data_IF_303767995844
#
_entry.id   IF_303767995844
#
_cell.length_a   1.000
_cell.length_b   1.000
_cell.length_c   1.000
_cell.angle_alpha   90.00
_cell.angle_beta   90.00
_cell.angle_gamma   90.00
#
_symmetry.space_group_name_H-M   'P 1'
#
loop_
_entity.id
_entity.type
_entity.pdbx_description
1 polymer ?
#
# COMPACT_ATOMS: atom_id res chain seq x y z
N UNK A 1 -32.22 -30.82 -3.80
CA UNK A 1 -31.74 -29.40 -4.14
C UNK A 1 -31.45 -29.34 -2.38
N UNK A 2 -30.14 -29.30 -2.07
CA UNK A 2 -29.53 -29.34 -0.54
C UNK A 2 -29.59 -28.10 -0.05
N UNK A 3 -29.48 -26.76 -0.58
CA UNK A 3 -29.22 -26.06 -0.17
C UNK A 3 -29.64 -24.78 -1.57
N UNK A 4 -29.23 -23.28 -1.83
CA UNK A 4 -29.08 -22.26 -2.41
C UNK A 4 -28.26 -21.32 -2.21
N UNK A 5 -26.77 -21.40 -2.68
CA UNK A 5 -25.83 -20.95 -2.51
C UNK A 5 -25.24 -19.28 -3.05
N UNK A 6 -24.80 -18.50 -2.88
CA UNK A 6 -25.27 -16.92 -3.88
C UNK A 6 -23.85 -16.46 -3.52
N UNK A 7 -23.00 -16.47 -4.35
CA UNK A 7 -21.47 -15.37 -4.85
C UNK A 7 -21.98 -13.56 -4.93
N UNK A 8 -20.37 -13.49 -4.58
CA UNK A 8 -20.61 -12.13 -5.64
C UNK A 8 -20.63 -11.80 -6.86
N UNK A 9 -20.69 -12.82 -7.57
CA UNK A 9 -20.94 -12.36 -8.78
C UNK A 9 -22.11 -13.42 -9.57
N UNK A 10 -23.21 -12.74 -9.96
CA UNK A 10 -24.19 -12.57 -10.42
C UNK A 10 -24.57 -13.45 -11.16
N UNK A 11 -23.66 -13.27 -12.40
CA UNK A 11 -23.87 -14.33 -13.43
C UNK A 11 -23.41 -15.37 -13.16
N UNK A 12 -22.80 -15.67 -12.53
CA UNK A 12 -21.84 -17.02 -12.14
C UNK A 12 -23.06 -17.68 -11.20
N UNK A 13 -23.80 -17.05 -10.99
CA UNK A 13 -24.49 -17.79 -9.79
C UNK A 13 -25.89 -18.24 -10.62
N UNK A 14 -26.14 -17.50 -11.61
CA UNK A 14 -27.79 -17.42 -12.94
C UNK A 14 -27.03 -18.91 -13.53
N UNK A 15 -26.18 -19.31 -13.84
CA UNK A 15 -25.35 -20.36 -15.12
C UNK A 15 -24.68 -21.44 -14.56
N UNK A 16 -24.62 -21.39 -13.06
CA UNK A 16 -24.04 -22.47 -12.28
C UNK A 16 -24.86 -23.53 -11.24
N UNK A 17 -24.95 -24.59 -11.28
CA UNK A 17 -25.27 -25.54 -10.36
C UNK A 17 -24.09 -26.62 -10.24
N UNK A 18 -23.88 -26.74 -8.71
CA UNK A 18 -23.02 -27.66 -7.85
C UNK A 18 -23.55 -28.77 -7.36
N UNK A 19 -23.15 -30.09 -8.24
CA UNK A 19 -23.93 -31.33 -7.83
C UNK A 19 -22.51 -32.05 -7.14
N UNK A 20 -22.55 -33.34 -6.64
CA UNK A 20 -22.02 -34.02 -5.71
C UNK A 20 -21.43 -34.76 -7.21
N UNK A 21 -19.86 -35.13 -7.22
CA UNK A 21 -19.33 -35.73 -8.85
C UNK A 21 -20.02 -37.41 -9.05
N UNK A 22 -20.07 -37.97 -7.31
CA UNK A 22 -20.54 -39.52 -7.43
C UNK A 22 -21.54 -40.00 -8.34
N UNK A 23 -22.72 -38.60 -7.97
CA UNK A 23 -24.20 -38.64 -8.32
C UNK A 23 -24.39 -37.86 -9.72
N UNK A 24 -23.75 -37.09 -10.03
CA UNK A 24 -23.16 -36.75 -11.18
C UNK A 24 -22.86 -38.20 -12.36
N UNK A 25 -21.66 -38.93 -12.00
CA UNK A 25 -21.72 -40.12 -12.44
C UNK A 25 -22.41 -41.19 -12.94
N UNK A 26 -23.76 -41.42 -11.71
CA UNK A 26 -24.66 -42.64 -12.23
C UNK A 26 -25.57 -41.48 -13.00
N UNK A 27 -25.69 -40.40 -12.89
CA UNK A 27 -26.91 -39.48 -13.94
C UNK A 27 -26.56 -39.53 -15.24
N UNK A 28 -25.53 -39.95 -15.77
CA UNK A 28 -25.02 -39.48 -17.32
C UNK A 28 -24.71 -41.03 -17.87
N UNK A 29 -25.08 -42.06 -16.69
CA UNK A 29 -24.29 -43.97 -16.47
C UNK A 29 -23.08 -43.70 -16.60
N UNK A 30 -22.31 -43.33 -16.20
CA UNK A 30 -20.79 -43.72 -16.42
C UNK A 30 -20.26 -44.53 -15.39
N UNK A 31 -18.85 -45.06 -15.16
CA UNK A 31 -18.30 -45.51 -14.04
C UNK A 31 -17.23 -44.57 -13.56
N UNK A 32 -16.82 -43.95 -13.95
CA UNK A 32 -15.37 -42.94 -13.90
C UNK A 32 -15.89 -41.45 -14.03
N UNK A 33 -15.23 -40.28 -12.99
CA UNK A 33 -15.62 -39.30 -12.79
C UNK A 33 -15.12 -38.72 -14.08
N UNK A 34 -15.41 -37.83 -14.91
CA UNK A 34 -15.12 -37.16 -16.14
C UNK A 34 -14.62 -35.50 -15.27
N UNK A 35 -13.40 -35.12 -15.98
CA UNK A 35 -12.59 -34.23 -15.25
C UNK A 35 -12.24 -33.16 -16.50
N UNK A 36 -12.75 -32.08 -16.51
CA UNK A 36 -12.70 -31.05 -17.71
C UNK A 36 -11.70 -30.21 -16.70
N UNK A 37 -11.53 -29.99 -15.77
CA UNK A 37 -10.67 -28.60 -15.30
C UNK A 37 -10.57 -28.84 -13.77
N UNK A 38 -9.20 -28.61 -13.38
CA UNK A 38 -8.82 -28.74 -12.02
C UNK A 38 -8.52 -27.50 -11.56
N UNK A 39 -8.77 -26.58 -10.61
CA UNK A 39 -8.88 -25.69 -10.13
C UNK A 39 -7.52 -25.74 -8.65
N UNK A 40 -6.64 -25.00 -8.93
CA UNK A 40 -5.92 -25.52 -7.78
C UNK A 40 -5.75 -23.61 -7.12
N UNK A 41 -6.29 -23.58 -5.94
CA UNK A 41 -6.22 -22.61 -4.87
C UNK A 41 -4.82 -22.16 -4.54
N UNK A 42 -4.45 -21.29 -4.74
CA UNK A 42 -3.05 -20.78 -4.27
C UNK A 42 -2.71 -19.54 -2.93
N UNK A 43 -2.31 -20.02 -1.82
CA UNK A 43 -1.96 -18.64 -0.58
C UNK A 43 -1.92 -17.46 -0.97
N UNK A 44 -0.50 -17.75 -2.64
CA UNK A 44 -0.16 -15.96 -3.21
C UNK A 44 -0.53 -16.22 -4.70
N UNK A 45 -1.13 -14.77 -4.86
CA UNK A 45 -1.34 -14.90 -6.07
C UNK A 45 -0.23 -14.61 -6.93
N UNK A 46 0.86 -14.49 -6.52
CA UNK A 46 1.87 -13.97 -6.95
C UNK A 46 2.97 -15.09 -7.34
N UNK A 47 2.66 -16.18 -6.56
CA UNK A 47 3.35 -17.61 -6.94
C UNK A 47 2.84 -18.16 -8.38
N UNK A 48 1.35 -17.72 -8.90
CA UNK A 48 0.98 -18.16 -9.92
C UNK A 48 1.93 -18.41 -10.98
N UNK A 49 2.82 -18.00 -11.37
CA UNK A 49 3.63 -18.00 -12.55
C UNK A 49 4.74 -19.22 -12.20
N UNK A 50 4.98 -18.98 -11.33
CA UNK A 50 6.07 -20.19 -10.55
C UNK A 50 5.48 -21.51 -10.76
N UNK A 51 4.27 -21.32 -9.92
CA UNK A 51 3.74 -22.83 -10.13
C UNK A 51 2.86 -23.25 -11.62
N UNK A 52 2.73 -22.74 -12.26
CA UNK A 52 2.02 -22.77 -13.56
C UNK A 52 3.64 -23.60 -14.40
N UNK A 53 4.67 -22.72 -13.69
CA UNK A 53 6.13 -22.97 -15.05
C UNK A 53 6.31 -24.88 -14.05
N UNK A 54 6.26 -24.85 -13.12
CA UNK A 54 6.29 -26.50 -12.57
C UNK A 54 5.39 -27.27 -13.29
N UNK A 55 3.83 -26.92 -12.91
CA UNK A 55 2.69 -27.77 -13.12
C UNK A 55 2.89 -28.05 -14.69
N UNK A 56 3.38 -26.91 -15.23
CA UNK A 56 3.28 -27.54 -16.84
C UNK A 56 4.38 -28.41 -16.94
N UNK A 57 5.30 -28.46 -16.37
CA UNK A 57 6.46 -30.17 -16.88
C UNK A 57 5.86 -31.19 -16.44
N UNK A 58 4.92 -31.47 -15.90
CA UNK A 58 4.10 -32.25 -15.19
C UNK A 58 2.83 -32.93 -15.66
N UNK A 59 2.28 -31.88 -16.15
CA UNK A 59 0.65 -31.81 -16.91
C UNK A 59 0.29 -32.41 -18.11
N UNK A 60 1.82 -33.09 -18.91
CA UNK A 60 1.68 -33.70 -19.94
C UNK A 60 1.13 -32.70 -21.15
N UNK A 61 -0.08 -33.17 -21.53
CA UNK A 61 -0.63 -32.70 -23.00
C UNK A 61 -1.37 -31.77 -22.43
N UNK A 62 -1.94 -31.42 -21.51
CA UNK A 62 -2.79 -30.57 -20.41
C UNK A 62 -2.39 -28.94 -20.22
N UNK A 63 -3.07 -28.08 -20.96
CA UNK A 63 -2.79 -26.33 -20.56
C UNK A 63 -3.28 -26.30 -19.12
N UNK A 64 -2.07 -25.89 -18.76
CA UNK A 64 -2.00 -24.78 -17.56
C UNK A 64 -2.03 -23.72 -17.17
N UNK A 65 -3.37 -22.95 -17.32
CA UNK A 65 -3.44 -21.55 -17.42
C UNK A 65 -3.49 -21.12 -15.84
N UNK A 66 -2.80 -19.85 -16.23
CA UNK A 66 -3.05 -18.76 -14.79
C UNK A 66 -4.44 -17.50 -14.15
N UNK A 67 -4.51 -17.51 -13.31
CA UNK A 67 -6.12 -16.47 -13.29
C UNK A 67 -5.96 -15.67 -14.17
N UNK A 68 -4.54 -14.90 -14.62
CA UNK A 68 -4.32 -13.79 -15.17
C UNK A 68 -5.07 -14.19 -16.64
N UNK A 69 -4.73 -15.39 -16.99
CA UNK A 69 -5.15 -15.41 -18.34
C UNK A 69 -5.99 -15.93 -18.70
N UNK A 70 -6.87 -16.38 -17.38
CA UNK A 70 -8.27 -16.85 -17.63
C UNK A 70 -9.37 -15.78 -17.57
N UNK A 71 -8.72 -14.76 -16.67
CA UNK A 71 -9.64 -13.47 -16.46
C UNK A 71 -8.50 -12.23 -16.49
N UNK A 72 -8.22 -12.09 -17.69
CA UNK A 72 -7.35 -11.07 -18.59
C UNK A 72 -8.04 -9.46 -17.95
N UNK A 73 -9.15 -9.10 -18.19
CA UNK A 73 -9.61 -7.98 -17.53
C UNK A 73 -9.81 -7.54 -15.76
N UNK A 74 -9.59 -8.83 -15.22
CA UNK A 74 -9.61 -8.60 -13.82
C UNK A 74 -7.95 -8.46 -13.50
N UNK A 75 -7.28 -9.13 -14.44
CA UNK A 75 -5.49 -8.48 -14.54
C UNK A 75 -5.31 -7.43 -14.80
N UNK A 76 -5.89 -6.54 -15.72
CA UNK A 76 -5.27 -5.31 -16.37
C UNK A 76 -5.94 -4.54 -15.07
N UNK A 77 -7.71 -4.27 -14.38
CA UNK A 77 -7.83 -3.72 -13.27
C UNK A 77 -7.04 -4.15 -12.18
N UNK A 78 -6.39 -5.28 -11.68
CA UNK A 78 -5.21 -4.96 -10.98
C UNK A 78 -3.81 -4.44 -11.05
N UNK A 79 -3.89 -4.54 -12.12
CA UNK A 79 -2.22 -3.82 -12.92
C UNK A 79 -2.53 -1.68 -12.56
N UNK A 80 -3.35 -1.75 -12.82
CA UNK A 80 -4.02 -0.03 -13.03
C UNK A 80 -4.33 0.15 -11.77
N UNK A 81 -5.02 -0.34 -10.94
CA UNK A 81 -4.66 -0.04 -9.26
C UNK A 81 -3.09 -0.15 -8.74
N UNK A 82 -2.61 -1.07 -9.22
CA UNK A 82 -1.10 -0.63 -8.48
C UNK A 82 -0.68 0.27 -9.21
N UNK A 83 -0.72 0.81 -10.29
CA UNK A 83 -0.26 1.68 -10.81
C UNK A 83 -0.54 3.29 -9.92
N UNK A 84 -2.01 3.41 -9.91
CA UNK A 84 -2.85 4.27 -9.32
C UNK A 84 -2.13 4.33 -7.86
N UNK A 85 -2.31 3.23 -6.87
CA UNK A 85 -1.41 3.64 -5.59
C UNK A 85 -0.53 3.73 -5.54
N UNK A 86 0.39 3.54 -6.91
CA UNK A 86 2.25 4.12 -6.62
C UNK A 86 1.89 6.14 -6.90
N UNK A 87 1.10 6.18 -7.67
CA UNK A 87 1.10 7.67 -8.16
C UNK A 87 0.36 8.77 -6.86
N UNK A 88 -0.70 7.31 -6.25
CA UNK A 88 -1.28 8.32 -4.90
C UNK A 88 -0.67 8.43 -3.61
N UNK A 89 0.44 7.53 -3.25
CA UNK A 89 1.94 7.44 -2.15
C UNK A 89 2.67 8.72 -3.23
N UNK A 90 2.85 8.97 -4.16
CA UNK A 90 3.89 10.13 -4.59
C UNK A 90 3.07 11.54 -3.97
N UNK A 91 2.21 11.76 -4.53
CA UNK A 91 1.51 12.72 -4.36
C UNK A 91 1.04 12.97 -2.69
N UNK A 92 0.90 12.08 -1.64
CA UNK A 92 1.27 12.06 -0.25
C UNK A 92 2.46 12.54 0.06
N UNK A 93 3.51 11.74 -0.04
CA UNK A 93 4.99 12.05 -0.11
C UNK A 93 5.34 13.45 -0.56
N UNK A 94 4.46 13.99 -1.57
CA UNK A 94 5.23 15.06 -1.99
C UNK A 94 4.38 16.46 -1.29
N UNK A 95 3.60 16.07 -0.57
CA UNK A 95 2.86 17.02 0.29
C UNK A 95 3.32 17.00 1.77
N UNK A 96 3.81 15.97 2.15
CA UNK A 96 4.53 15.39 3.06
C UNK A 96 5.66 16.22 3.31
N UNK A 97 6.44 16.54 2.02
CA UNK A 97 7.79 16.90 2.21
C UNK A 97 7.73 18.36 2.09
N UNK A 98 6.54 19.51 1.52
CA UNK A 98 6.36 20.27 1.39
C UNK A 98 5.60 21.01 2.96
N UNK A 99 4.63 20.26 3.59
CA UNK A 99 5.03 20.12 4.99
C UNK A 99 5.83 20.44 6.06
N UNK A 100 7.00 19.65 5.83
CA UNK A 100 8.42 19.12 6.48
C UNK A 100 8.68 20.46 6.12
N UNK A 101 9.07 20.79 5.21
CA UNK A 101 9.79 22.21 4.52
C UNK A 101 9.36 23.42 5.19
N UNK A 102 7.99 23.82 5.25
CA UNK A 102 7.18 24.71 5.53
C UNK A 102 7.56 24.81 7.16
N UNK A 103 7.33 24.23 7.87
CA UNK A 103 7.53 23.81 9.02
C UNK A 103 8.81 24.26 9.87
N UNK A 104 9.74 23.69 9.20
CA UNK A 104 10.72 23.72 9.70
C UNK A 104 11.49 25.22 9.00
N UNK A 105 10.83 25.44 7.87
CA UNK A 105 11.69 26.89 7.55
C UNK A 105 10.45 28.49 8.82
N UNK A 106 9.69 27.75 9.21
CA UNK A 106 9.27 28.97 10.41
C UNK A 106 9.74 28.56 11.57
N UNK A 107 9.79 27.01 11.85
CA UNK A 107 11.21 26.59 13.36
C UNK A 107 12.46 27.67 13.24
N UNK A 108 13.10 27.66 11.99
CA UNK A 108 14.09 28.47 11.45
C UNK A 108 14.30 29.97 12.09
N UNK A 109 13.13 30.26 11.56
CA UNK A 109 12.69 31.68 11.19
C UNK A 109 12.53 32.23 12.75
N UNK A 110 11.92 31.83 13.33
CA UNK A 110 11.24 31.96 14.94
C UNK A 110 12.62 32.12 16.19
N UNK A 111 13.63 30.67 15.71
CA UNK A 111 14.83 30.88 16.41
C UNK A 111 16.16 31.44 15.85
N UNK A 112 16.25 32.55 14.98
CA UNK A 112 17.18 33.07 14.07
C UNK A 112 17.98 33.50 15.59
N UNK A 113 17.81 33.91 16.29
CA UNK A 113 18.63 35.15 17.35
C UNK A 113 19.33 34.21 18.15
N UNK A 114 18.48 33.05 18.42
CA UNK A 114 19.19 31.55 19.46
C UNK A 114 20.41 31.40 18.90
N UNK A 115 19.78 30.62 17.56
CA UNK A 115 20.83 30.01 16.16
C UNK A 115 22.22 31.19 16.26
N UNK A 116 22.01 32.15 16.32
CA UNK A 116 23.07 33.60 15.78
C UNK A 116 23.84 33.40 16.87
N UNK A 117 23.16 33.57 18.47
CA UNK A 117 24.22 33.69 19.66
C UNK A 117 24.75 32.44 19.43
N UNK A 118 24.19 31.03 19.41
CA UNK A 118 25.26 29.83 19.51
C UNK A 118 26.61 29.90 18.72
N UNK A 119 26.25 30.07 17.39
CA UNK A 119 27.23 30.71 16.68
C UNK A 119 28.28 31.74 16.83
N UNK A 120 27.81 32.86 17.99
CA UNK A 120 28.52 34.00 18.41
C UNK A 120 29.78 33.22 19.49
N UNK A 121 28.92 32.24 20.61
CA UNK A 121 29.81 31.54 21.28
C UNK A 121 30.73 30.65 20.55
N UNK A 122 30.72 30.15 19.33
CA UNK A 122 31.61 28.92 18.57
C UNK A 122 31.13 28.06 17.99
N UNK A 123 29.93 27.76 18.24
CA UNK A 123 29.29 26.45 17.66
C UNK A 123 29.36 26.73 16.20
N UNK A 124 30.00 25.60 15.50
CA UNK A 124 30.27 25.30 13.96
C UNK A 124 29.10 25.61 13.62
N UNK A 125 28.87 25.70 12.16
CA UNK A 125 27.63 25.74 11.38
C UNK A 125 27.41 24.12 11.09
N UNK A 126 27.98 23.09 10.85
CA UNK A 126 28.20 21.73 10.76
C UNK A 126 27.45 20.97 12.35
N UNK A 127 27.50 21.63 13.66
CA UNK A 127 26.66 21.57 14.63
C UNK A 127 25.21 22.28 14.73
N UNK A 128 24.96 22.94 14.25
CA UNK A 128 23.98 23.91 14.42
C UNK A 128 23.06 22.52 12.78
N UNK A 129 23.56 22.38 11.84
CA UNK A 129 22.82 21.45 11.08
C UNK A 129 22.89 20.13 11.72
N UNK A 130 23.54 19.55 12.48
CA UNK A 130 23.05 18.20 12.99
C UNK A 130 22.16 18.39 13.63
N UNK A 131 22.25 19.36 14.64
CA UNK A 131 21.34 19.63 15.54
C UNK A 131 19.32 19.84 14.62
N UNK A 132 19.49 20.53 13.53
CA UNK A 132 18.07 20.70 13.03
C UNK A 132 17.88 19.84 12.34
N UNK A 133 18.97 18.47 12.11
CA UNK A 133 18.29 17.35 11.13
C UNK A 133 18.06 16.56 12.29
N UNK A 134 18.78 16.33 13.49
CA UNK A 134 18.33 15.70 15.07
C UNK A 134 16.66 16.09 15.18
N UNK A 135 16.61 16.98 15.30
CA UNK A 135 15.11 17.32 15.48
C UNK A 135 14.15 17.26 14.75
N UNK A 136 14.52 16.95 13.04
CA UNK A 136 13.89 16.54 12.20
C UNK A 136 13.72 15.21 12.25
N UNK A 137 14.60 14.29 12.51
CA UNK A 137 14.54 12.91 12.83
C UNK A 137 13.77 12.33 13.66
N UNK A 138 13.58 13.49 15.10
CA UNK A 138 13.06 13.23 16.20
C UNK A 138 11.94 13.28 16.05
N UNK A 139 11.07 14.34 15.13
CA UNK A 139 9.64 15.20 15.32
C UNK A 139 9.06 13.42 13.77
N UNK A 140 9.81 13.34 13.59
CA UNK A 140 9.48 12.20 12.26
C UNK A 140 9.04 11.31 12.96
N UNK A 141 10.14 10.14 14.15
CA UNK A 141 10.14 9.40 14.53
C UNK A 141 8.76 9.13 15.45
N UNK A 142 8.34 10.48 16.13
CA UNK A 142 7.53 10.23 16.97
C UNK A 142 5.87 10.64 16.08
N UNK A 143 6.03 11.02 14.71
CA UNK A 143 5.07 11.51 14.25
C UNK A 143 5.09 9.98 13.13
N UNK A 144 5.98 9.31 12.80
CA UNK A 144 5.94 8.18 11.98
C UNK A 144 5.41 7.06 13.09
N UNK A 145 5.34 7.17 14.35
CA UNK A 145 4.90 6.01 15.62
C UNK A 145 3.86 6.20 15.77
N UNK A 146 3.03 7.91 15.74
CA UNK A 146 1.74 7.68 15.95
C UNK A 146 0.83 7.56 14.65
N UNK A 147 1.35 7.79 13.48
CA UNK A 147 0.73 7.98 12.61
C UNK A 147 0.60 6.14 11.54
N UNK A 148 1.37 5.08 12.32
CA UNK A 148 1.30 3.58 12.09
C UNK A 148 0.20 3.56 13.41
N UNK A 149 0.11 3.21 14.71
CA UNK A 149 -0.87 2.89 15.86
C UNK A 149 -1.92 3.64 15.15
N UNK A 150 -1.88 4.72 14.78
CA UNK A 150 -3.51 5.28 14.26
C UNK A 150 -3.58 4.22 12.89
N UNK A 151 -2.85 4.76 11.75
CA UNK A 151 -3.45 3.44 10.93
C UNK A 151 -3.72 2.24 11.22
N UNK A 152 -2.99 1.31 11.86
CA UNK A 152 -3.11 0.26 12.65
C UNK A 152 -4.55 -0.31 12.82
N UNK A 153 -4.75 0.73 13.71
CA UNK A 153 -6.01 0.95 14.94
C UNK A 153 -7.50 0.97 13.23
N UNK A 154 -7.18 2.19 12.73
CA UNK A 154 -8.30 2.33 11.64
C UNK A 154 -8.12 1.25 10.68
N UNK A 155 -7.17 0.66 10.17
CA UNK A 155 -7.25 -1.14 9.51
C UNK A 155 -7.65 -2.05 10.31
N UNK A 156 -7.23 -2.16 11.57
CA UNK A 156 -8.13 -3.13 12.43
C UNK A 156 -9.72 -3.43 12.33
N UNK A 157 -10.16 -1.96 12.27
CA UNK A 157 -11.76 -1.66 12.64
C UNK A 157 -12.31 -2.21 11.46
N UNK A 158 -11.78 -1.40 9.86
CA UNK A 158 -12.17 -1.15 8.94
C UNK A 158 -11.90 -2.87 7.90
N UNK A 159 -10.57 -3.23 8.65
CA UNK A 159 -11.17 -5.10 7.91
C UNK A 159 -11.31 -5.89 8.97
N UNK A 160 -12.32 -6.11 9.91
CA UNK A 160 -13.70 -6.60 10.37
C UNK A 160 -14.68 -6.22 9.54
N UNK A 161 -14.80 -5.05 9.41
CA UNK A 161 -16.28 -4.29 9.12
C UNK A 161 -16.07 -4.15 7.34
N UNK A 162 -15.46 -4.17 6.99
CA UNK A 162 -15.19 -4.41 5.73
C UNK A 162 -15.48 -2.47 5.07
N UNK A 163 -15.16 -2.37 3.96
CA UNK A 163 -15.53 -0.60 3.20
C UNK A 163 -16.31 -1.41 1.92
N UNK A 164 -17.60 -0.62 2.17
CA UNK A 164 -18.34 -1.39 1.11
C UNK A 164 -18.54 0.23 -0.06
N UNK A 165 -18.37 -0.10 -1.08
CA UNK A 165 -18.15 0.33 -2.30
C UNK A 165 -19.21 0.86 -2.78
N UNK A 166 -20.24 0.71 -2.23
CA UNK A 166 -21.66 1.31 -2.75
C UNK A 166 -21.49 1.71 -4.54
N UNK A 167 -21.26 2.85 -4.33
CA UNK A 167 -21.46 3.66 -5.90
C UNK A 167 -20.72 2.52 -7.27
N UNK A 168 -19.92 2.01 -7.18
CA UNK A 168 -19.22 1.16 -7.90
C UNK A 168 -19.38 -0.32 -7.89
N UNK A 169 -20.44 -0.85 -7.19
CA UNK A 169 -21.15 -2.17 -6.58
C UNK A 169 -21.55 -2.86 -7.94
N UNK A 170 -22.26 -2.38 -8.82
CA UNK A 170 -22.97 -2.94 -9.66
C UNK A 170 -21.20 -3.59 -11.08
N UNK A 171 -20.91 -2.35 -11.12
CA UNK A 171 -19.82 -2.63 -11.92
C UNK A 171 -18.49 -3.59 -11.20
N UNK A 172 -18.26 -3.77 -10.07
CA UNK A 172 -17.49 -4.72 -9.52
C UNK A 172 -17.90 -6.35 -9.39
N UNK A 173 -19.12 -6.18 -9.11
CA UNK A 173 -20.52 -7.31 -9.59
C UNK A 173 -20.32 -8.21 -11.00
N UNK A 174 -19.99 -7.09 -11.99
CA UNK A 174 -20.23 -7.56 -13.54
C UNK A 174 -18.94 -7.99 -13.48
N UNK A 175 -17.97 -8.02 -12.89
CA UNK A 175 -16.31 -8.21 -13.10
C UNK A 175 -16.21 -9.65 -12.36
N UNK A 176 -17.14 -10.15 -11.17
CA UNK A 176 -16.89 -10.88 -10.26
C UNK A 176 -16.11 -10.63 -8.80
N UNK A 177 -16.12 -9.22 -8.81
CA UNK A 177 -15.25 -8.93 -7.87
C UNK A 177 -15.91 -8.20 -6.65
N UNK A 178 -15.63 -9.10 -5.42
CA UNK A 178 -16.64 -8.47 -4.15
C UNK A 178 -16.51 -6.98 -4.14
N UNK A 179 -17.65 -6.33 -4.34
CA UNK A 179 -18.24 -4.91 -3.52
C UNK A 179 -18.09 -4.72 -2.50
N UNK A 180 -17.45 -5.18 -1.58
CA UNK A 180 -16.90 -5.08 -0.04
C UNK A 180 -15.34 -5.29 -0.16
N UNK A 181 -14.81 -4.91 0.30
CA UNK A 181 -13.34 -4.88 0.52
C UNK A 181 -12.68 -4.79 1.57
N UNK A 182 -11.93 -5.56 2.09
CA UNK A 182 -11.11 -5.88 3.19
C UNK A 182 -9.85 -4.95 3.57
N UNK A 183 -9.34 -4.06 3.86
CA UNK A 183 -8.31 -3.71 4.06
C UNK A 183 -7.00 -4.40 4.85
N UNK A 184 -5.61 -4.56 3.86
CA UNK A 184 -4.88 -5.76 4.96
C UNK A 184 -3.84 -4.83 4.70
N UNK A 185 -2.92 -4.92 6.08
CA UNK A 185 -1.26 -4.30 6.13
C UNK A 185 -0.99 -5.06 6.47
N UNK A 186 0.71 -5.32 5.43
CA UNK A 186 1.76 -5.94 6.02
C UNK A 186 2.32 -5.46 6.67
N UNK A 187 3.46 -6.55 7.38
CA UNK A 187 4.55 -5.93 8.40
C UNK A 187 5.32 -4.75 6.82
N UNK A 188 5.74 -5.53 5.71
CA UNK A 188 6.48 -5.37 4.86
C UNK A 188 6.14 -3.91 4.13
N UNK A 189 5.14 -4.02 4.25
CA UNK A 189 4.13 -2.41 3.42
C UNK A 189 4.47 -1.39 4.85
N UNK A 190 4.49 -1.59 6.05
CA UNK A 190 4.34 -0.52 7.38
C UNK A 190 6.25 -0.40 7.38
N UNK A 191 7.26 -1.66 6.92
CA UNK A 191 8.38 -0.96 6.94
C UNK A 191 8.58 -0.22 6.00
N UNK A 192 8.28 -0.63 4.46
CA UNK A 192 8.61 0.11 3.62
C UNK A 192 8.00 1.26 3.46
N UNK A 193 6.83 1.91 3.70
CA UNK A 193 6.30 3.25 4.14
C UNK A 193 6.90 4.10 5.11
N UNK A 194 7.32 3.35 6.24
CA UNK A 194 8.12 3.99 7.57
C UNK A 194 9.41 4.68 6.86
N UNK A 195 9.83 3.71 5.71
CA UNK A 195 11.39 3.85 5.37
C UNK A 195 11.03 5.08 4.42
N UNK A 196 10.06 4.85 3.78
CA UNK A 196 9.57 6.20 2.42
C UNK A 196 9.22 7.39 3.54
N UNK A 197 8.73 7.85 4.33
CA UNK A 197 8.24 8.60 5.17
C UNK A 197 9.60 9.25 6.01
N UNK A 198 10.75 8.26 6.68
CA UNK A 198 12.11 8.81 7.11
C UNK A 198 12.84 9.42 6.03
N UNK A 199 13.49 9.04 4.76
CA UNK A 199 13.66 9.42 3.96
C UNK A 199 13.51 11.02 3.42
N UNK A 200 12.06 10.75 3.26
CA UNK A 200 11.29 12.12 2.70
C UNK A 200 11.50 13.44 3.62
N UNK A 201 11.44 12.87 4.89
CA UNK A 201 11.49 13.83 6.07
C UNK A 201 12.85 14.56 5.75
N UNK A 202 14.50 13.40 6.15
CA UNK A 202 15.19 13.48 6.17
C UNK A 202 16.06 14.73 4.68
N UNK A 203 15.25 14.13 3.36
CA UNK A 203 15.36 14.49 2.40
C UNK A 203 15.39 16.57 1.78
N UNK A 204 14.05 16.54 2.71
CA UNK A 204 13.06 17.82 2.72
C UNK A 204 13.84 18.86 3.76
N UNK A 205 14.12 18.49 4.85
CA UNK A 205 14.56 19.01 6.04
C UNK A 205 15.86 19.87 5.55
N UNK A 206 16.66 18.66 4.79
CA UNK A 206 18.29 19.53 4.70
C UNK A 206 18.02 20.82 3.87
N UNK A 207 16.75 21.05 3.24
CA UNK A 207 16.96 22.83 2.07
C UNK A 207 16.89 23.50 3.44
N UNK A 208 15.97 23.50 4.03
CA UNK A 208 15.56 24.46 5.57
C UNK A 208 17.00 24.40 6.43
N UNK A 209 17.30 23.59 6.55
CA UNK A 209 18.59 23.35 7.50
C UNK A 209 19.90 23.95 7.01
N UNK A 210 20.08 23.63 5.52
CA UNK A 210 20.96 24.71 4.96
C UNK A 210 20.95 26.28 4.52
N UNK A 211 19.35 26.52 4.40
CA UNK A 211 18.98 27.83 4.84
C UNK A 211 19.35 28.46 6.03
N UNK A 212 19.22 27.62 6.93
CA UNK A 212 19.16 28.53 8.38
C UNK A 212 21.02 28.67 8.66
N UNK A 213 22.02 27.76 7.63
CA UNK A 213 23.54 28.20 8.23
C UNK A 213 24.03 29.10 6.84
N UNK A 214 22.96 30.01 6.45
CA UNK A 214 23.13 30.86 5.83
C UNK A 214 22.71 32.38 6.03
N UNK A 215 22.34 32.81 7.53
CA UNK A 215 21.64 33.38 8.45
C UNK A 215 23.11 33.97 9.14
N UNK A 216 23.28 35.71 8.37
CA UNK A 216 24.32 36.21 8.77
C UNK A 216 24.41 36.66 10.52
N UNK A 217 25.16 36.11 11.57
CA UNK A 217 25.08 36.20 12.85
C UNK A 217 24.99 37.66 13.04
N UNK A 218 25.59 38.54 12.12
CA UNK A 218 25.61 40.02 12.68
C UNK A 218 24.54 40.89 12.66
N UNK A 219 23.54 40.29 11.43
CA UNK A 219 22.24 40.52 11.16
C UNK A 219 21.32 40.10 11.86
N UNK A 220 21.45 39.31 12.66
CA UNK A 220 20.40 38.66 13.42
C UNK A 220 20.44 39.22 14.85
N UNK A 221 21.62 39.97 15.26
CA UNK A 221 21.64 40.79 16.50
C UNK A 221 21.40 42.03 15.81
N UNK A 222 21.59 42.13 15.04
CA UNK A 222 21.27 43.72 14.32
C UNK A 222 19.62 44.11 14.05
N UNK A 223 18.64 43.11 14.12
CA UNK A 223 17.24 43.29 13.99
C UNK A 223 16.68 44.36 15.61
N UNK A 224 17.24 45.36 15.22
CA UNK A 224 16.63 47.17 15.57
C UNK A 224 17.45 47.85 15.11
#
# INVERSE_FOLDING_TARGET
LCGVFRTTNTGYDQATAFVNADELVKLYGGNRILTHEIAILLHDTDESAMVRDKLSRIAGDNSVSTWRELAPDAALLNDFMIVYYFIFIGIIMLALAFGIINTMLMAVLERTRELGMLMAIGMNRRRIFGMIMLETVFLTFVGAAAGIFCGWLITGILGKTGIYLAGWAEGFEAIGYASRVYPVVTIDFILFTALMVTATAVLSSVWPARKALKLNPAEALRTE
#
